data_IF_260935884515
#
_entry.id   IF_260935884515
#
_cell.length_a   1.000
_cell.length_b   1.000
_cell.length_c   1.000
_cell.angle_alpha   90.00
_cell.angle_beta   90.00
_cell.angle_gamma   90.00
#
_symmetry.space_group_name_H-M   'P 1'
#
loop_
_entity.id
_entity.type
_entity.pdbx_description
1 polymer ?
#
# COMPACT_ATOMS: atom_id res chain seq x y z
N UNK A 1 6.56 12.93 9.32
CA UNK A 1 5.41 12.05 8.94
C UNK A 1 5.75 10.53 8.97
N UNK A 2 4.83 9.44 9.85
CA UNK A 2 4.98 8.21 9.56
C UNK A 2 3.84 7.95 9.50
N UNK A 3 3.69 6.74 9.00
CA UNK A 3 2.55 5.83 8.20
C UNK A 3 2.58 4.94 8.77
N UNK A 4 1.09 4.66 9.45
CA UNK A 4 1.17 3.38 10.21
C UNK A 4 0.00 3.16 9.41
N UNK A 5 0.29 1.83 8.79
CA UNK A 5 -0.51 0.61 7.98
C UNK A 5 -0.21 -0.74 8.81
N UNK A 6 -1.80 -1.57 8.63
CA UNK A 6 -1.57 -3.48 8.94
C UNK A 6 -2.28 -3.67 7.78
N UNK A 7 -2.26 -4.96 7.47
CA UNK A 7 -2.80 -5.46 6.36
C UNK A 7 -2.69 -7.04 6.97
N UNK A 8 -3.95 -7.44 6.47
CA UNK A 8 -4.64 -8.87 6.95
C UNK A 8 -5.28 -9.24 5.41
N UNK A 9 -5.50 -10.88 5.39
CA UNK A 9 -5.86 -11.26 4.06
C UNK A 9 -7.56 -11.23 4.58
N UNK A 10 -8.25 -10.82 3.59
CA UNK A 10 -9.49 -10.87 4.15
C UNK A 10 -10.81 -11.33 2.64
N UNK A 11 -11.96 -11.83 3.40
CA UNK A 11 -13.05 -11.34 1.99
C UNK A 11 -13.80 -10.24 1.94
N UNK A 12 -13.07 -9.89 0.41
CA UNK A 12 -13.75 -8.43 0.20
C UNK A 12 -14.88 -7.58 0.44
N UNK A 13 -15.92 -9.23 0.04
CA UNK A 13 -17.92 -8.92 -0.30
C UNK A 13 -17.77 -8.48 0.91
N UNK A 14 -17.41 -9.29 2.54
CA UNK A 14 -17.95 -9.56 3.78
C UNK A 14 -17.29 -7.89 4.22
N UNK A 15 -16.22 -7.93 4.05
CA UNK A 15 -15.75 -5.79 4.69
C UNK A 15 -16.32 -5.42 4.12
N UNK A 16 -16.65 -5.26 2.89
CA UNK A 16 -17.39 -4.05 1.64
C UNK A 16 -18.88 -3.79 2.90
N UNK A 17 -19.63 -4.90 2.80
CA UNK A 17 -20.74 -4.58 3.52
C UNK A 17 -20.58 -4.45 5.18
N UNK A 18 -19.66 -4.74 5.46
CA UNK A 18 -19.43 -4.41 7.19
C UNK A 18 -19.20 -2.56 7.08
N UNK A 19 -18.18 -2.52 6.23
CA UNK A 19 -17.97 -0.63 6.26
C UNK A 19 -18.79 0.04 5.99
N UNK A 20 -19.68 -0.46 4.84
CA UNK A 20 -21.09 -0.02 4.65
C UNK A 20 -21.84 0.15 6.11
N UNK A 21 -22.09 -0.94 6.92
CA UNK A 21 -22.96 -1.13 7.71
C UNK A 21 -21.95 0.09 9.65
N UNK A 22 -20.74 0.50 8.70
CA UNK A 22 -20.15 1.15 9.95
C UNK A 22 -19.48 2.56 9.88
N UNK A 23 -20.66 3.12 8.77
CA UNK A 23 -20.33 4.53 8.14
C UNK A 23 -19.12 4.94 7.43
N UNK A 24 -18.14 3.74 6.83
CA UNK A 24 -16.70 3.99 5.99
C UNK A 24 -17.59 4.32 4.74
N UNK A 25 -17.13 5.63 5.01
CA UNK A 25 -17.55 6.48 3.18
C UNK A 25 -16.53 5.98 1.90
N UNK A 26 -17.02 5.19 0.89
CA UNK A 26 -16.33 4.91 -0.56
C UNK A 26 -16.23 6.15 -0.84
N UNK A 27 -14.31 6.32 -1.20
CA UNK A 27 -13.78 7.30 -2.06
C UNK A 27 -13.63 7.29 -3.40
N UNK A 28 -12.92 6.14 -3.51
CA UNK A 28 -12.44 5.75 -4.99
C UNK A 28 -12.49 4.20 -5.16
N UNK A 29 -12.76 3.77 -6.28
CA UNK A 29 -11.82 2.35 -6.98
C UNK A 29 -11.05 2.76 -8.21
N UNK A 30 -9.57 2.17 -8.31
CA UNK A 30 -8.50 2.41 -9.06
C UNK A 30 -7.74 0.86 -9.02
N UNK A 31 -6.78 0.87 -10.14
CA UNK A 31 -6.43 0.06 -11.14
C UNK A 31 -4.57 0.50 -10.62
N UNK A 32 -4.01 -0.27 -10.11
CA UNK A 32 -2.79 -0.01 -9.77
C UNK A 32 -1.87 -1.43 -10.48
N UNK A 33 -0.87 -0.83 -11.22
CA UNK A 33 0.13 -1.34 -11.85
C UNK A 33 1.61 -1.00 -11.05
N UNK A 34 2.48 -1.70 -10.64
CA UNK A 34 3.62 -1.16 -9.58
C UNK A 34 4.27 -2.29 -10.55
N UNK A 35 5.36 -1.61 -11.65
CA UNK A 35 6.74 -2.33 -11.64
C UNK A 35 7.58 -2.02 -10.70
N UNK A 36 8.58 -2.64 -10.16
CA UNK A 36 9.34 -2.51 -9.41
C UNK A 36 10.98 -2.88 -10.16
N UNK A 37 11.92 -2.25 -9.75
CA UNK A 37 13.56 -2.05 -10.21
C UNK A 37 14.06 -2.12 -8.94
N UNK A 38 15.19 -3.42 -9.53
CA UNK A 38 16.23 -3.88 -9.31
C UNK A 38 17.53 -2.50 -9.12
N UNK A 39 18.51 -2.17 -8.63
CA UNK A 39 19.61 -1.47 -8.81
C UNK A 39 20.49 -2.00 -9.19
N UNK A 40 21.45 -1.35 -10.32
CA UNK A 40 22.72 -1.52 -10.44
C UNK A 40 23.71 -1.52 -9.72
N UNK A 41 23.77 -1.32 -8.43
CA UNK A 41 24.90 -0.98 -7.43
C UNK A 41 25.00 -1.56 -5.73
N UNK A 42 23.41 -2.14 -5.63
CA UNK A 42 23.19 -2.43 -4.68
C UNK A 42 21.75 -3.46 -4.77
N UNK A 43 21.96 -4.44 -4.03
CA UNK A 43 20.68 -5.67 -3.45
C UNK A 43 19.31 -4.82 -2.86
N UNK A 44 18.72 -4.34 -3.70
CA UNK A 44 17.24 -3.73 -2.66
C UNK A 44 17.05 -4.87 -1.43
N UNK A 45 16.87 -6.07 -1.67
CA UNK A 45 16.37 -6.98 -1.41
C UNK A 45 17.10 -7.22 0.30
N UNK A 46 18.62 -7.07 0.39
CA UNK A 46 19.16 -7.19 1.12
C UNK A 46 19.40 -5.71 2.20
N UNK A 47 18.68 -4.51 1.60
CA UNK A 47 18.55 -3.17 2.11
C UNK A 47 17.42 -2.85 2.61
N UNK A 48 16.37 -3.35 2.33
CA UNK A 48 15.08 -3.46 2.47
C UNK A 48 14.30 -2.41 2.06
N UNK A 49 14.57 -1.79 0.62
CA UNK A 49 14.55 -0.65 -0.06
C UNK A 49 14.00 -1.43 -1.15
N UNK A 50 12.95 -0.51 -1.85
CA UNK A 50 12.41 -1.00 -3.31
C UNK A 50 12.08 0.89 -4.04
N UNK A 51 12.07 0.43 -5.11
CA UNK A 51 12.25 1.68 -6.06
C UNK A 51 11.20 1.21 -7.64
N UNK A 52 9.99 1.91 -7.80
CA UNK A 52 8.78 1.44 -8.34
C UNK A 52 8.32 2.67 -9.52
N UNK A 53 8.05 2.47 -10.36
CA UNK A 53 7.33 3.09 -10.78
C UNK A 53 5.36 2.24 -10.93
N UNK A 54 4.60 3.24 -11.03
CA UNK A 54 3.08 3.13 -10.36
C UNK A 54 2.27 3.58 -11.52
N UNK A 55 1.75 3.15 -12.28
CA UNK A 55 0.83 3.38 -13.08
C UNK A 55 -0.38 3.01 -11.92
N UNK A 56 -1.75 4.22 -12.72
CA UNK A 56 -2.86 4.11 -11.28
C UNK A 56 -4.62 4.73 -12.46
N UNK A 57 -5.29 3.76 -12.68
CA UNK A 57 -6.38 4.04 -13.68
C UNK A 57 -7.36 4.40 -12.71
N UNK A 58 -8.01 5.58 -12.25
CA UNK A 58 -9.74 5.56 -11.84
C UNK A 58 -10.75 5.35 -12.84
N UNK A 59 -11.11 4.22 -13.22
CA UNK A 59 -12.29 3.98 -14.30
C UNK A 59 -13.22 4.56 -13.86
N UNK A 60 -13.74 5.15 -12.65
CA UNK A 60 -15.09 6.00 -12.66
C UNK A 60 -14.65 7.37 -12.78
N UNK A 61 -13.22 8.06 -12.68
CA UNK A 61 -12.90 9.47 -12.61
C UNK A 61 -12.45 9.43 -13.98
N UNK A 62 -12.01 8.39 -14.92
CA UNK A 62 -11.68 8.50 -16.17
C UNK A 62 -10.33 9.35 -16.08
N UNK A 63 -9.61 8.87 -15.16
CA UNK A 63 -8.25 9.33 -15.26
C UNK A 63 -7.19 8.12 -15.00
N UNK A 64 -5.98 9.05 -15.28
CA UNK A 64 -4.48 8.09 -15.10
C UNK A 64 -3.71 8.58 -14.40
N UNK A 65 -2.85 8.16 -13.46
CA UNK A 65 -1.97 8.93 -13.03
C UNK A 65 -0.44 8.12 -13.28
N UNK A 66 0.79 8.66 -13.61
CA UNK A 66 1.52 7.89 -12.98
C UNK A 66 2.77 8.43 -11.82
N UNK A 67 3.46 7.62 -10.99
CA UNK A 67 4.24 8.05 -10.12
C UNK A 67 5.58 7.18 -9.86
N UNK A 68 6.55 8.02 -9.60
CA UNK A 68 7.89 7.19 -9.23
C UNK A 68 8.00 7.16 -7.59
N UNK A 69 8.21 6.19 -7.12
CA UNK A 69 8.46 6.10 -5.54
C UNK A 69 10.00 5.28 -5.37
N UNK A 70 10.74 5.86 -4.72
CA UNK A 70 11.79 5.25 -3.42
C UNK A 70 11.21 5.11 -2.08
N UNK A 71 11.39 3.78 -1.64
CA UNK A 71 11.02 3.52 -0.34
C UNK A 71 12.44 3.06 0.47
N UNK A 72 12.75 3.43 1.28
CA UNK A 72 13.90 3.41 2.33
C UNK A 72 13.66 2.15 3.11
N UNK A 73 14.98 2.17 4.19
CA UNK A 73 14.37 0.59 4.73
C UNK A 73 13.57 1.01 5.91
N UNK A 74 13.44 0.03 6.40
CA UNK A 74 12.20 -0.30 7.74
C UNK A 74 12.87 0.99 8.68
N UNK A 75 11.88 1.78 9.78
CA UNK A 75 12.61 2.16 10.66
C UNK A 75 12.64 1.14 12.04
N UNK A 76 11.76 0.50 11.79
CA UNK A 76 11.53 -0.65 13.00
C UNK A 76 11.32 -2.07 12.54
N UNK A 77 10.90 -2.91 12.88
CA UNK A 77 10.76 -4.03 13.02
C UNK A 77 8.99 -4.68 13.47
N UNK A 78 8.49 -3.72 14.04
CA UNK A 78 7.09 -3.78 14.67
C UNK A 78 6.53 -3.44 13.32
N UNK A 79 6.84 -2.31 13.16
CA UNK A 79 5.61 -2.00 12.00
C UNK A 79 6.36 -1.64 9.93
N UNK A 80 5.25 -1.41 9.50
CA UNK A 80 6.01 -1.26 7.87
C UNK A 80 6.52 0.42 7.94
N UNK A 81 6.72 0.98 8.81
CA UNK A 81 6.79 2.54 8.10
C UNK A 81 8.12 2.61 7.78
N UNK A 82 8.84 3.53 7.03
CA UNK A 82 9.70 3.69 6.38
C UNK A 82 10.32 5.12 5.67
N UNK A 83 11.25 5.63 5.14
CA UNK A 83 11.16 6.70 4.61
C UNK A 83 11.04 6.62 2.90
N UNK A 84 10.19 7.68 2.65
CA UNK A 84 9.38 7.44 0.99
C UNK A 84 9.47 8.63 0.57
N UNK A 85 10.46 8.97 -0.80
CA UNK A 85 10.03 9.87 -1.82
C UNK A 85 9.34 9.37 -3.14
N UNK A 86 7.97 10.13 -3.24
CA UNK A 86 7.16 9.80 -4.23
C UNK A 86 7.04 11.44 -5.11
N UNK A 87 6.73 11.26 -6.31
CA UNK A 87 6.83 12.27 -7.15
C UNK A 87 5.58 11.97 -8.56
N UNK A 88 5.04 12.68 -8.77
CA UNK A 88 3.99 12.57 -10.25
C UNK A 88 5.32 12.05 -11.50
N UNK A 89 4.79 11.52 -12.48
CA UNK A 89 6.14 11.57 -13.51
C UNK A 89 4.93 11.68 -15.05
N UNK A 90 5.50 12.87 -15.83
CA UNK A 90 3.93 12.80 -16.86
C UNK A 90 4.23 11.68 -17.51
N UNK A 91 4.79 10.74 -17.83
CA UNK A 91 5.14 9.27 -18.96
C UNK A 91 5.75 8.34 -17.99
N UNK A 92 4.88 7.22 -17.43
CA UNK A 92 5.71 6.42 -17.02
C UNK A 92 6.48 5.44 -18.60
N UNK A 93 6.06 5.28 -19.48
CA UNK A 93 7.58 4.82 -20.40
C UNK A 93 8.68 5.10 -20.55
N UNK A 94 8.25 6.63 -20.48
CA UNK A 94 9.50 7.61 -20.85
C UNK A 94 10.37 7.31 -19.42
N UNK A 95 9.53 7.44 -17.77
CA UNK A 95 10.32 7.28 -16.65
C UNK A 95 11.09 5.81 -16.74
N UNK A 96 10.18 5.01 -17.32
CA UNK A 96 10.86 3.44 -17.16
C UNK A 96 12.17 3.16 -17.93
N UNK A 97 12.01 3.95 -19.25
CA UNK A 97 12.94 3.81 -20.37
C UNK A 97 14.39 4.61 -19.96
N UNK A 98 14.29 5.93 -19.09
CA UNK A 98 15.28 6.48 -18.04
C UNK A 98 15.78 5.96 -16.97
N UNK A 99 15.25 5.22 -16.37
CA UNK A 99 15.53 3.64 -15.43
C UNK A 99 16.54 2.86 -15.97
N UNK A 100 15.80 1.70 -17.14
CA UNK A 100 16.44 1.16 -17.91
C UNK A 100 18.27 2.01 -18.06
N UNK A 101 17.96 2.59 -18.83
CA UNK A 101 19.20 3.17 -19.52
C UNK A 101 20.04 3.60 -18.40
N UNK A 102 19.66 3.76 -17.44
CA UNK A 102 20.92 4.02 -15.90
C UNK A 102 21.12 3.01 -15.12
N UNK A 103 20.51 1.43 -15.58
CA UNK A 103 21.22 0.22 -15.21
C UNK A 103 20.19 -0.45 -14.29
N UNK A 104 19.02 0.55 -14.45
CA UNK A 104 17.65 -0.10 -13.24
C UNK A 104 17.10 -0.97 -14.05
N UNK A 105 17.00 -2.70 -13.65
CA UNK A 105 16.14 -3.33 -14.25
C UNK A 105 14.43 -3.75 -13.66
N UNK A 106 13.41 -3.73 -14.29
CA UNK A 106 12.22 -4.07 -14.06
C UNK A 106 12.34 -5.49 -13.53
N UNK A 107 11.99 -6.06 -12.26
CA UNK A 107 12.16 -6.96 -11.36
C UNK A 107 10.88 -7.63 -11.60
N UNK A 108 9.70 -7.15 -11.41
CA UNK A 108 8.40 -7.71 -11.01
C UNK A 108 7.24 -6.41 -11.33
N UNK A 109 5.93 -6.91 -11.76
CA UNK A 109 5.01 -6.12 -11.66
C UNK A 109 4.17 -6.71 -10.98
N UNK A 110 3.37 -6.06 -9.78
CA UNK A 110 2.34 -6.30 -8.85
C UNK A 110 1.02 -5.37 -9.64
N UNK A 111 -0.24 -6.04 -10.38
CA UNK A 111 -1.37 -5.42 -10.32
C UNK A 111 -2.41 -5.64 -9.50
N UNK A 112 -3.08 -4.53 -9.27
CA UNK A 112 -4.50 -5.11 -8.18
C UNK A 112 -5.20 -3.90 -8.09
N UNK A 113 -6.82 -4.16 -8.47
CA UNK A 113 -8.12 -3.52 -8.23
C UNK A 113 -7.98 -3.39 -6.54
N UNK A 114 -8.27 -1.88 -6.51
CA UNK A 114 -8.16 -0.95 -4.73
C UNK A 114 -9.03 -0.39 -4.80
N UNK A 115 -10.25 -0.87 -4.06
CA UNK A 115 -10.91 0.23 -3.22
C UNK A 115 -10.79 1.27 -2.33
N UNK A 116 -11.01 2.29 -1.91
CA UNK A 116 -11.01 3.28 -0.52
C UNK A 116 -11.75 3.84 0.00
N UNK A 117 -11.98 3.58 1.28
CA UNK A 117 -12.79 4.23 2.22
C UNK A 117 -12.22 4.86 3.17
N UNK A 118 -13.11 5.86 4.09
CA UNK A 118 -12.65 6.82 4.89
C UNK A 118 -13.30 6.09 5.88
N UNK A 119 -12.65 6.19 6.79
CA UNK A 119 -13.14 5.68 8.74
C UNK A 119 -12.70 6.24 9.26
N UNK A 120 -13.64 7.00 10.07
CA UNK A 120 -12.70 7.93 11.41
C UNK A 120 -13.49 7.36 12.79
N UNK A 121 -12.63 7.14 13.61
CA UNK A 121 -12.54 6.84 15.14
C UNK A 121 -12.42 8.28 15.74
N UNK A 122 -12.53 8.37 16.98
CA UNK A 122 -12.53 9.05 18.04
C UNK A 122 -11.23 10.03 18.10
N UNK A 123 -9.99 9.54 17.88
CA UNK A 123 -8.38 9.91 17.97
C UNK A 123 -8.08 10.59 16.30
N UNK A 124 -8.20 9.59 15.24
CA UNK A 124 -7.78 9.18 14.00
C UNK A 124 -8.91 9.20 12.96
N UNK A 125 -7.95 9.72 11.53
CA UNK A 125 -8.62 9.14 10.24
C UNK A 125 -8.39 8.57 9.61
N UNK A 126 -8.91 6.89 9.40
CA UNK A 126 -8.44 5.62 8.46
C UNK A 126 -8.28 5.75 7.52
N UNK A 127 -7.58 5.27 6.58
CA UNK A 127 -8.00 4.76 4.95
C UNK A 127 -7.98 3.60 5.48
N UNK A 128 -9.35 2.81 4.93
CA UNK A 128 -9.42 1.28 4.59
C UNK A 128 -9.18 1.05 3.25
N UNK A 129 -8.47 0.04 2.80
CA UNK A 129 -8.69 -0.51 1.37
C UNK A 129 -8.84 -1.95 1.09
N UNK A 130 -9.63 -2.31 -0.03
CA UNK A 130 -9.64 -3.21 -0.08
C UNK A 130 -9.28 -3.84 -1.57
N UNK A 131 -8.06 -4.43 -1.20
CA UNK A 131 -7.21 -4.66 -2.42
C UNK A 131 -7.41 -6.64 -2.90
N UNK A 132 -7.77 -6.56 -4.46
CA UNK A 132 -7.83 -7.71 -5.33
C UNK A 132 -6.12 -7.72 -5.82
N UNK A 133 -5.34 -8.82 -5.34
CA UNK A 133 -3.92 -8.36 -6.03
C UNK A 133 -4.01 -9.98 -7.10
N UNK A 134 -3.59 -9.77 -8.29
CA UNK A 134 -3.63 -10.74 -9.23
C UNK A 134 -2.29 -11.40 -8.55
N UNK A 135 -2.41 -12.62 -8.72
CA UNK A 135 -1.81 -14.00 -8.21
C UNK A 135 -1.16 -13.91 -7.12
N UNK A 136 -1.39 -13.53 -6.17
CA UNK A 136 -1.63 -13.24 -4.82
C UNK A 136 -2.60 -13.30 -3.63
N UNK A 137 -4.03 -12.58 -4.42
CA UNK A 137 -5.01 -13.05 -3.44
C UNK A 137 -5.72 -11.37 -2.55
N UNK A 138 -6.34 -11.50 -2.39
CA UNK A 138 -7.12 -10.64 -1.45
C UNK A 138 -6.83 -10.26 0.34
N UNK A 139 -6.71 -9.07 0.09
CA UNK A 139 -6.64 -8.08 1.68
C UNK A 139 -7.09 -6.86 1.83
N UNK A 140 -7.31 -6.65 3.36
CA UNK A 140 -7.55 -5.46 3.63
C UNK A 140 -6.52 -4.31 4.58
N UNK A 141 -6.00 -3.67 3.65
CA UNK A 141 -5.22 -2.66 4.50
C UNK A 141 -6.11 -1.53 5.44
N UNK A 142 -5.62 -1.20 6.43
CA UNK A 142 -6.06 -0.45 7.30
C UNK A 142 -4.70 0.63 7.56
N UNK A 143 -5.04 1.88 7.07
CA UNK A 143 -3.84 3.04 7.10
C UNK A 143 -4.09 4.81 7.70
N UNK A 144 -2.89 5.12 8.39
CA UNK A 144 -3.46 6.54 9.05
C UNK A 144 -1.90 7.11 9.04
N UNK A 145 -1.94 8.62 8.55
CA UNK A 145 -0.56 9.07 8.95
C UNK A 145 -0.62 10.04 10.41
N UNK A 146 0.57 9.86 10.62
CA UNK A 146 0.88 11.04 12.12
C UNK A 146 2.10 12.03 11.88
N UNK A 147 2.44 12.54 12.48
CA UNK A 147 3.58 13.61 12.68
C UNK A 147 4.61 13.23 13.36
N UNK A 148 4.50 12.21 14.61
CA UNK A 148 5.26 12.33 15.56
C UNK A 148 5.17 10.74 15.62
N UNK A 149 6.80 10.22 16.01
CA UNK A 149 6.87 8.80 17.01
C UNK A 149 5.84 8.56 17.65
N UNK A 150 5.63 9.13 18.94
CA UNK A 150 5.27 9.06 20.32
C UNK A 150 3.80 8.58 19.54
N UNK A 151 3.12 9.20 18.52
CA UNK A 151 1.86 9.10 17.80
C UNK A 151 1.74 7.84 17.93
N UNK A 152 2.81 6.61 17.52
CA UNK A 152 2.55 5.58 16.16
C UNK A 152 2.08 4.76 16.72
N UNK A 153 1.94 3.89 18.44
CA UNK A 153 1.48 3.23 19.15
C UNK A 153 -0.22 3.30 18.88
N UNK A 154 -0.51 4.76 19.67
CA UNK A 154 -2.15 4.55 19.60
C UNK A 154 -2.62 4.94 17.72
N UNK A 155 -2.00 4.79 17.13
CA UNK A 155 -2.43 4.85 15.79
C UNK A 155 -2.78 3.89 15.27
N UNK A 156 -1.50 2.34 15.82
CA UNK A 156 -1.71 1.36 15.55
C UNK A 156 -3.09 0.69 16.00
N UNK A 157 -2.80 0.93 17.21
CA UNK A 157 -3.75 0.25 18.35
C UNK A 157 -4.96 0.54 17.74
N UNK A 158 -5.90 2.06 17.09
CA UNK A 158 -6.91 2.61 16.77
C UNK A 158 -7.02 1.63 15.06
N UNK A 159 -6.02 1.56 14.19
CA UNK A 159 -6.14 0.77 13.16
C UNK A 159 -6.52 -1.15 13.40
N UNK A 160 -6.30 -1.54 14.72
CA UNK A 160 -6.20 -2.78 15.62
C UNK A 160 -7.84 -2.56 15.71
N UNK A 161 -8.21 -1.57 16.40
CA UNK A 161 -9.48 -1.66 16.48
C UNK A 161 -10.74 -1.37 15.15
N UNK A 162 -9.98 -0.53 14.31
CA UNK A 162 -10.85 -0.68 12.87
C UNK A 162 -10.80 -2.22 12.53
N UNK A 163 -9.79 -2.99 12.16
CA UNK A 163 -9.40 -4.10 11.46
C UNK A 163 -11.01 -5.06 12.21
N UNK A 164 -10.69 -5.53 14.30
CA UNK A 164 -12.03 -6.25 14.74
C UNK A 164 -13.29 -5.24 14.81
N UNK A 165 -13.64 -4.22 14.54
CA UNK A 165 -14.87 -3.59 13.81
C UNK A 165 -15.33 -3.79 13.04
N UNK A 166 -14.27 -4.39 12.00
CA UNK A 166 -14.79 -4.75 10.36
C UNK A 166 -14.26 -6.75 10.60
N UNK A 167 -14.76 -7.09 11.77
CA UNK A 167 -14.76 -8.78 12.54
C UNK A 167 -13.42 -9.24 11.56
N UNK A 168 -12.18 -8.20 11.63
CA UNK A 168 -10.66 -8.80 11.27
C UNK A 168 -10.14 -9.13 12.55
N UNK A 169 -9.31 -10.48 12.23
CA UNK A 169 -8.38 -10.66 13.63
C UNK A 169 -6.64 -9.71 13.11
N UNK A 170 -6.81 -8.71 13.77
CA UNK A 170 -5.25 -8.02 13.89
C UNK A 170 -3.87 -9.31 13.93
N UNK A 171 -4.14 -10.10 14.68
CA UNK A 171 -3.14 -11.06 15.00
C UNK A 171 -2.86 -11.75 13.61
N UNK A 172 -3.86 -11.53 12.37
CA UNK A 172 -3.55 -12.09 11.11
C UNK A 172 -2.52 -11.22 10.11
N UNK A 173 -2.10 -10.06 11.04
CA UNK A 173 -1.61 -9.05 9.73
C UNK A 173 -0.14 -10.01 9.23
N UNK A 174 0.02 -9.11 7.96
CA UNK A 174 0.80 -9.86 7.04
C UNK A 174 2.00 -8.28 6.94
N UNK A 175 2.95 -8.44 7.57
CA UNK A 175 4.14 -7.40 7.11
C UNK A 175 4.54 -7.50 5.99
N UNK A 176 4.74 -8.66 4.83
CA UNK A 176 5.17 -9.06 3.98
C UNK A 176 4.58 -8.15 2.77
N UNK A 177 5.15 -7.15 1.60
CA UNK A 177 4.72 -6.28 1.17
C UNK A 177 4.13 -7.52 -0.18
N UNK A 178 3.10 -6.51 -0.85
CA UNK A 178 2.66 -7.70 -1.97
C UNK A 178 3.53 -7.91 -3.17
N UNK A 179 4.81 -7.59 -3.54
CA UNK A 179 5.80 -7.50 -4.23
C UNK A 179 6.47 -9.32 -3.29
N UNK A 180 6.74 -9.08 -2.08
CA UNK A 180 7.16 -10.05 -1.34
C UNK A 180 6.54 -11.48 -1.84
N UNK A 181 4.81 -11.43 -1.42
CA UNK A 181 4.17 -12.38 -1.57
C UNK A 181 4.16 -12.79 -2.77
N UNK A 182 4.19 -12.10 -4.01
CA UNK A 182 4.26 -12.57 -5.57
C UNK A 182 5.54 -13.07 -5.74
N UNK A 183 6.22 -12.88 -5.05
CA UNK A 183 7.96 -13.77 -5.59
C UNK A 183 8.06 -14.98 -4.79
N UNK A 184 7.59 -14.65 -3.34
CA UNK A 184 6.83 -16.52 -2.80
C UNK A 184 5.68 -17.20 -3.23
N UNK A 185 5.19 -17.46 -3.96
CA UNK A 185 3.76 -17.59 -5.26
C UNK A 185 4.79 -18.50 -6.18
#
# INVERSE_FOLDING_TARGET
MYEVEVKVPADLEAVRSRLEAHDGTRERAIVQEDTYYDAPHRSFVETDEALRIRRESNPEAGSDETRITYKGPLLDEESKSREEHETAVGDGETMDTVLRNLGFEPAATVRKERERFALENDEYSYTVTLDSVDDVGEYVEVETEVETEADLESARDGAYGVLERLDLDPDEQLRTSYLGLLLES
#
